data_IF_010330330896
#
_entry.id   IF_010330330896
#
_cell.length_a   1.000
_cell.length_b   1.000
_cell.length_c   1.000
_cell.angle_alpha   90.00
_cell.angle_beta   90.00
_cell.angle_gamma   90.00
#
_symmetry.space_group_name_H-M   'P 1'
#
loop_
_entity.id
_entity.type
_entity.pdbx_description
1 polymer ?
#
# COMPACT_ATOMS: atom_id res chain seq x y z
N UNK A 1 30.94 -19.41 -16.75
CA UNK A 1 29.89 -19.84 -16.33
C UNK A 1 28.64 -18.35 -15.09
N UNK A 2 30.17 -17.93 -14.56
CA UNK A 2 28.89 -16.94 -14.05
C UNK A 2 29.03 -16.19 -14.61
N UNK A 3 30.06 -15.48 -15.25
CA UNK A 3 30.66 -14.24 -16.46
C UNK A 3 29.51 -14.04 -16.88
N UNK A 4 28.85 -15.53 -17.90
CA UNK A 4 28.21 -15.59 -18.93
C UNK A 4 26.62 -15.75 -18.54
N UNK A 5 26.11 -15.52 -17.23
CA UNK A 5 24.84 -15.56 -16.64
C UNK A 5 24.59 -13.63 -17.03
N UNK A 6 23.21 -13.47 -17.81
CA UNK A 6 22.72 -12.03 -18.26
C UNK A 6 22.56 -11.26 -17.02
N UNK A 7 22.09 -11.58 -15.73
CA UNK A 7 22.06 -10.36 -14.87
C UNK A 7 23.66 -9.97 -14.67
N UNK A 8 24.83 -10.79 -14.97
CA UNK A 8 25.89 -10.67 -14.52
C UNK A 8 26.53 -9.86 -15.63
N UNK A 9 26.03 -10.47 -17.14
CA UNK A 9 26.72 -9.70 -18.08
C UNK A 9 26.43 -8.12 -18.45
N UNK A 10 24.99 -8.06 -18.37
CA UNK A 10 24.57 -6.51 -18.28
C UNK A 10 24.92 -5.61 -17.56
N UNK A 11 25.33 -5.97 -16.26
CA UNK A 11 26.22 -5.04 -15.69
C UNK A 11 27.64 -4.79 -15.71
N UNK A 12 28.13 -5.36 -16.42
CA UNK A 12 29.73 -5.61 -16.73
C UNK A 12 29.76 -5.08 -18.41
N UNK A 13 28.81 -4.93 -19.32
CA UNK A 13 28.65 -4.23 -20.79
C UNK A 13 29.41 -3.16 -20.25
N UNK A 14 29.79 -2.34 -21.48
CA UNK A 14 30.56 -1.34 -21.73
C UNK A 14 29.25 -0.03 -21.29
N UNK A 15 28.11 -0.13 -21.93
CA UNK A 15 27.27 0.54 -21.45
C UNK A 15 27.28 0.35 -19.96
N UNK A 16 27.69 0.01 -18.97
CA UNK A 16 26.91 0.25 -17.61
C UNK A 16 28.49 1.16 -16.99
N UNK A 17 27.82 2.03 -16.36
CA UNK A 17 28.57 2.96 -15.94
C UNK A 17 28.76 2.66 -14.36
N UNK A 18 27.86 1.65 -13.45
CA UNK A 18 28.70 1.20 -12.56
C UNK A 18 28.60 -0.15 -12.32
N UNK A 19 29.94 -0.71 -12.63
CA UNK A 19 30.60 -2.06 -12.89
C UNK A 19 30.10 -3.01 -11.75
N UNK A 20 30.24 -4.40 -11.08
CA UNK A 20 29.99 -5.06 -10.25
C UNK A 20 31.46 -5.15 -9.36
N UNK A 21 30.98 -5.28 -8.41
CA UNK A 21 32.04 -5.28 -7.16
C UNK A 21 32.16 -6.89 -6.99
N UNK A 22 33.69 -7.35 -6.37
CA UNK A 22 33.54 -8.87 -5.99
C UNK A 22 33.01 -9.29 -4.98
N UNK A 23 32.32 -8.74 -4.26
CA UNK A 23 31.43 -8.75 -3.07
C UNK A 23 30.45 -9.40 -3.57
N UNK A 24 29.12 -8.54 -4.84
CA UNK A 24 28.19 -8.68 -5.62
C UNK A 24 28.23 -9.87 -6.66
N UNK A 25 29.65 -9.60 -6.81
CA UNK A 25 29.84 -10.97 -8.01
C UNK A 25 30.12 -12.65 -7.20
N UNK A 26 30.12 -12.42 -5.96
CA UNK A 26 30.34 -13.35 -4.91
C UNK A 26 29.04 -14.01 -4.34
N UNK A 27 28.23 -13.09 -4.55
CA UNK A 27 26.72 -13.24 -4.57
C UNK A 27 26.11 -14.66 -4.50
N UNK A 28 26.12 -14.86 -5.77
CA UNK A 28 25.40 -16.31 -6.30
C UNK A 28 26.29 -17.20 -5.89
N UNK A 29 27.42 -17.82 -5.38
CA UNK A 29 28.27 -18.79 -4.96
C UNK A 29 27.52 -19.29 -3.53
N UNK A 30 27.47 -17.78 -2.54
CA UNK A 30 26.65 -18.12 -1.82
C UNK A 30 25.08 -18.84 -1.75
N UNK A 31 24.44 -18.12 -2.43
CA UNK A 31 22.82 -18.39 -2.71
C UNK A 31 22.84 -20.10 -3.44
N UNK A 32 23.71 -19.95 -3.82
CA UNK A 32 24.02 -21.71 -4.77
C UNK A 32 24.52 -22.49 -3.36
N UNK A 33 25.00 -21.98 -2.86
CA UNK A 33 25.86 -22.96 -1.74
C UNK A 33 24.57 -23.17 -0.80
N UNK A 34 23.27 -22.62 0.02
CA UNK A 34 22.40 -22.50 0.41
C UNK A 34 21.34 -23.90 -0.34
N UNK A 35 21.40 -23.21 -1.08
CA UNK A 35 20.51 -24.63 -1.74
C UNK A 35 21.47 -26.23 -1.37
N UNK A 36 22.45 -26.16 -2.16
CA UNK A 36 23.68 -27.36 -1.43
C UNK A 36 23.09 -27.97 -0.25
N UNK A 37 23.45 -27.19 0.47
CA UNK A 37 23.28 -27.13 2.18
C UNK A 37 21.74 -27.54 2.62
N UNK A 38 20.52 -26.92 1.95
CA UNK A 38 19.39 -27.55 2.15
C UNK A 38 19.32 -28.89 1.46
N UNK A 39 19.86 -29.12 0.55
CA UNK A 39 19.60 -30.52 -0.48
C UNK A 39 20.11 -31.53 0.05
N UNK A 40 21.51 -31.22 1.00
CA UNK A 40 21.88 -32.34 1.55
C UNK A 40 21.29 -32.50 3.06
N UNK A 41 21.22 -31.89 3.93
CA UNK A 41 20.71 -32.05 5.03
C UNK A 41 19.23 -31.51 5.53
N UNK A 42 18.24 -31.07 4.26
CA UNK A 42 17.06 -31.06 4.55
C UNK A 42 16.35 -31.82 3.27
N UNK A 43 16.78 -32.28 2.81
CA UNK A 43 16.07 -32.78 1.26
C UNK A 43 15.37 -31.98 0.77
N UNK A 44 15.99 -30.66 0.56
CA UNK A 44 14.99 -29.86 -0.59
C UNK A 44 15.68 -30.11 -1.91
N UNK A 45 14.56 -30.33 -2.95
CA UNK A 45 14.80 -31.23 -4.23
C UNK A 45 14.24 -29.56 -5.33
N UNK A 46 13.51 -28.52 -4.64
CA UNK A 46 12.96 -27.50 -5.52
C UNK A 46 13.28 -26.34 -4.69
N UNK A 47 13.56 -24.94 -5.36
CA UNK A 47 14.28 -23.70 -4.99
C UNK A 47 13.05 -23.02 -5.82
N UNK A 48 11.98 -22.16 -5.46
CA UNK A 48 11.14 -21.30 -5.79
C UNK A 48 11.87 -19.44 -5.81
N UNK A 49 11.47 -18.92 -6.72
CA UNK A 49 11.77 -17.52 -6.33
C UNK A 49 11.16 -16.33 -7.69
N UNK A 50 11.39 -15.19 -7.47
CA UNK A 50 10.99 -13.90 -8.90
C UNK A 50 11.82 -14.42 -10.15
N UNK A 51 11.37 -13.99 -10.85
CA UNK A 51 12.13 -14.03 -12.36
C UNK A 51 13.12 -13.81 -12.56
N UNK A 52 13.53 -12.76 -11.78
CA UNK A 52 14.72 -12.37 -11.35
C UNK A 52 16.01 -13.42 -10.53
N UNK A 53 15.53 -14.04 -10.40
CA UNK A 53 16.34 -14.97 -9.08
C UNK A 53 16.80 -16.14 -9.70
N UNK A 54 16.36 -16.22 -11.41
CA UNK A 54 16.72 -17.57 -12.03
C UNK A 54 17.95 -18.34 -12.12
N UNK A 55 18.76 -16.84 -12.77
CA UNK A 55 20.66 -16.72 -12.64
C UNK A 55 20.87 -17.39 -11.26
N UNK A 56 20.39 -17.59 -10.18
CA UNK A 56 20.77 -17.22 -8.58
C UNK A 56 20.68 -19.32 -8.47
N UNK A 57 19.31 -19.24 -8.56
CA UNK A 57 18.57 -20.64 -8.19
C UNK A 57 19.55 -21.71 -9.44
N UNK A 58 19.73 -21.54 -10.69
CA UNK A 58 20.47 -22.47 -11.57
C UNK A 58 21.85 -22.40 -11.22
N UNK A 59 22.36 -21.60 -10.24
CA UNK A 59 23.90 -21.97 -10.17
C UNK A 59 24.23 -23.02 -8.77
N UNK A 60 22.69 -23.10 -7.68
CA UNK A 60 22.66 -24.21 -6.87
C UNK A 60 22.24 -25.12 -7.51
N UNK A 61 21.38 -25.50 -8.64
CA UNK A 61 21.30 -26.62 -9.29
C UNK A 61 22.55 -27.07 -9.65
N UNK A 62 23.38 -26.70 -10.32
CA UNK A 62 24.77 -26.80 -11.04
C UNK A 62 25.75 -27.55 -9.98
N UNK A 63 25.44 -26.23 -8.82
CA UNK A 63 26.28 -26.73 -7.77
C UNK A 63 26.19 -28.63 -7.16
N UNK A 64 24.96 -28.59 -6.45
CA UNK A 64 24.22 -29.85 -6.30
C UNK A 64 24.55 -31.23 -7.56
N UNK A 65 24.60 -30.99 -8.76
CA UNK A 65 24.96 -31.41 -10.08
C UNK A 65 26.34 -32.21 -9.32
N UNK A 66 26.99 -30.89 -9.63
CA UNK A 66 28.78 -31.00 -9.22
C UNK A 66 29.12 -31.68 -8.28
N UNK A 67 28.88 -31.39 -6.77
CA UNK A 67 29.13 -31.81 -5.50
C UNK A 67 28.53 -33.29 -5.45
N UNK A 68 27.26 -33.76 -5.03
CA UNK A 68 27.12 -34.73 -4.71
C UNK A 68 26.23 -35.71 -6.04
N UNK A 69 26.20 -35.48 -7.11
CA UNK A 69 26.03 -36.05 -8.79
C UNK A 69 24.06 -36.17 -8.58
N UNK A 70 23.62 -34.81 -7.51
CA UNK A 70 22.34 -34.70 -7.17
C UNK A 70 21.48 -33.91 -8.42
N UNK A 71 19.97 -34.62 -8.36
CA UNK A 71 19.20 -33.52 -8.99
C UNK A 71 18.13 -32.71 -8.81
N UNK A 72 18.03 -31.52 -8.94
CA UNK A 72 17.60 -30.55 -8.08
C UNK A 72 16.69 -29.46 -9.26
N UNK A 73 15.51 -29.02 -8.80
CA UNK A 73 14.40 -28.21 -9.67
C UNK A 73 14.54 -26.84 -8.91
N UNK A 74 14.00 -26.18 -10.30
CA UNK A 74 14.31 -24.47 -10.37
C UNK A 74 12.91 -24.25 -10.82
N UNK A 75 12.14 -23.21 -10.27
CA UNK A 75 10.69 -22.58 -10.37
C UNK A 75 11.14 -21.45 -10.12
N UNK A 76 10.64 -20.23 -11.16
CA UNK A 76 10.50 -19.23 -11.41
C UNK A 76 8.91 -18.51 -11.17
N UNK A 77 8.31 -17.29 -10.87
CA UNK A 77 7.17 -16.60 -10.63
C UNK A 77 7.97 -15.55 -11.22
N UNK A 78 6.97 -15.29 -12.50
CA UNK A 78 6.83 -13.50 -12.95
C UNK A 78 6.82 -12.45 -12.56
N UNK A 79 7.31 -11.50 -12.72
CA UNK A 79 7.46 -10.26 -11.83
C UNK A 79 6.23 -9.49 -11.76
N UNK A 80 5.61 -8.98 -10.86
CA UNK A 80 4.43 -8.53 -10.92
C UNK A 80 4.10 -6.89 -11.18
N UNK A 81 3.53 -6.49 -12.79
CA UNK A 81 3.36 -5.48 -13.10
C UNK A 81 1.84 -5.41 -13.09
N UNK A 82 1.87 -4.06 -12.96
CA UNK A 82 0.42 -3.17 -13.37
C UNK A 82 0.09 -3.25 -14.78
N UNK A 83 -1.23 -2.96 -14.94
CA UNK A 83 -1.25 -3.15 -16.75
C UNK A 83 -1.50 -1.65 -17.55
N UNK A 84 -1.22 -1.05 -16.61
CA UNK A 84 -0.34 0.57 -16.72
C UNK A 84 1.42 0.19 -17.21
N UNK A 85 1.79 -0.40 -17.13
CA UNK A 85 3.52 -0.95 -17.22
C UNK A 85 4.39 -0.64 -16.10
N UNK A 86 3.31 -0.08 -14.79
CA UNK A 86 3.97 0.26 -13.76
C UNK A 86 4.84 -0.78 -12.81
N UNK A 87 5.51 -0.47 -11.82
CA UNK A 87 5.69 -1.90 -11.03
C UNK A 87 4.80 -2.12 -9.74
N UNK A 88 4.36 -2.90 -9.55
CA UNK A 88 3.46 -3.37 -8.58
C UNK A 88 4.02 -2.86 -7.42
N UNK A 89 2.58 -2.68 -6.20
CA UNK A 89 3.64 -2.21 -5.05
C UNK A 89 4.30 -1.05 -4.37
N UNK A 90 4.70 -0.08 -5.79
CA UNK A 90 4.68 1.00 -5.72
C UNK A 90 3.57 2.26 -6.17
N UNK A 91 3.16 2.95 -4.66
CA UNK A 91 2.61 3.78 -4.67
C UNK A 91 2.96 5.37 -5.17
N UNK A 92 2.75 6.30 -5.53
CA UNK A 92 3.36 7.62 -4.66
C UNK A 92 3.78 7.95 -3.69
N UNK A 93 3.51 7.37 -2.70
CA UNK A 93 3.70 7.38 -1.58
C UNK A 93 4.88 6.66 -0.61
N UNK A 94 5.51 5.65 -1.86
CA UNK A 94 6.52 4.72 -1.38
C UNK A 94 5.67 3.36 -1.60
N UNK A 95 6.39 2.41 -0.83
CA UNK A 95 6.10 0.80 -0.91
C UNK A 95 5.14 0.55 0.20
N UNK A 96 4.38 -0.85 -0.51
CA UNK A 96 3.42 -1.27 0.24
C UNK A 96 4.38 -2.22 1.09
N UNK A 97 3.96 -1.69 2.80
CA UNK A 97 4.34 -2.47 3.63
C UNK A 97 3.79 -3.55 4.18
N UNK A 98 3.69 -4.80 4.86
CA UNK A 98 3.05 -6.20 5.58
C UNK A 98 3.05 -5.62 6.82
N UNK A 99 4.27 -4.80 7.46
CA UNK A 99 4.16 -4.43 8.96
C UNK A 99 3.54 -3.13 9.58
N UNK A 100 2.21 -3.30 9.93
CA UNK A 100 0.98 -2.36 10.61
C UNK A 100 1.57 -0.98 10.86
N UNK A 101 3.15 -1.30 11.39
CA UNK A 101 3.76 0.61 11.75
C UNK A 101 3.67 1.31 10.45
N UNK A 102 3.99 0.54 9.66
CA UNK A 102 4.74 1.38 8.58
C UNK A 102 3.90 1.60 6.90
N UNK A 103 2.86 0.36 7.19
CA UNK A 103 1.70 0.45 6.39
C UNK A 103 0.38 -0.01 7.05
N UNK A 104 -0.42 1.19 7.79
CA UNK A 104 -1.19 1.06 8.22
C UNK A 104 -2.70 -0.26 7.60
N UNK A 105 -3.51 -1.48 8.40
CA UNK A 105 -4.20 -2.16 7.49
C UNK A 105 -5.18 -1.86 6.83
N UNK A 106 -5.67 -0.34 7.45
CA UNK A 106 -6.51 0.67 6.67
C UNK A 106 -5.84 1.52 4.98
N UNK A 107 -4.36 1.51 4.99
CA UNK A 107 -3.92 1.68 4.09
C UNK A 107 -3.55 0.88 2.94
N UNK A 108 -3.00 -0.46 3.74
CA UNK A 108 -2.72 -1.81 3.23
C UNK A 108 -4.14 -2.03 2.27
N UNK A 109 -5.45 -2.37 3.04
CA UNK A 109 -7.04 -2.83 2.34
C UNK A 109 -7.32 -1.49 1.01
N UNK A 110 -6.89 -0.49 1.31
CA UNK A 110 -7.30 0.74 0.84
C UNK A 110 -6.48 0.39 -0.98
N UNK A 111 -5.20 -0.07 -1.02
CA UNK A 111 -4.61 -0.28 -1.87
C UNK A 111 -4.75 -1.65 -2.68
N UNK A 112 -5.33 -2.37 -2.09
CA UNK A 112 -5.92 -3.57 -2.85
C UNK A 112 -7.38 -3.29 -3.61
N UNK A 113 -8.22 -2.37 -2.84
CA UNK A 113 -9.46 -1.82 -3.02
C UNK A 113 -9.48 -0.78 -4.10
N UNK A 114 -8.28 -0.29 -3.96
CA UNK A 114 -8.30 0.57 -5.67
C UNK A 114 -7.42 -0.28 -6.76
N UNK A 115 -7.07 -1.33 -6.88
CA UNK A 115 -6.45 -1.90 -7.81
C UNK A 115 -7.24 -1.33 -9.21
N UNK A 116 -7.14 -1.68 -10.42
CA UNK A 116 -7.93 -0.96 -11.76
C UNK A 116 -8.71 -2.63 -11.41
N UNK A 117 -9.33 -2.95 -12.66
CA UNK A 117 -10.46 -3.79 -13.24
C UNK A 117 -9.80 -5.08 -13.54
N UNK A 118 -8.72 -4.70 -14.49
CA UNK A 118 -7.78 -5.47 -15.12
C UNK A 118 -6.94 -6.09 -14.26
N UNK A 119 -6.46 -5.63 -13.49
CA UNK A 119 -5.56 -5.82 -12.38
C UNK A 119 -6.18 -6.80 -11.16
N UNK A 120 -7.30 -6.87 -10.62
CA UNK A 120 -8.21 -7.36 -9.76
C UNK A 120 -8.25 -8.59 -9.84
N UNK A 121 -8.70 -8.78 -11.72
CA UNK A 121 -8.61 -10.08 -12.40
C UNK A 121 -7.77 -11.30 -12.00
N UNK A 122 -6.83 -10.45 -12.37
CA UNK A 122 -5.29 -11.35 -12.39
C UNK A 122 -4.75 -11.23 -10.80
N UNK A 123 -5.13 -10.07 -9.80
CA UNK A 123 -3.97 -10.91 -8.82
C UNK A 123 -5.11 -11.65 -8.10
N UNK A 124 -6.51 -11.15 -7.78
CA UNK A 124 -7.14 -12.64 -7.60
C UNK A 124 -6.42 -13.88 -7.46
N UNK A 125 -6.22 -14.10 -8.84
CA UNK A 125 -5.64 -15.56 -8.88
C UNK A 125 -4.06 -16.13 -8.44
N UNK A 126 -3.40 -14.93 -8.16
CA UNK A 126 -2.21 -14.54 -7.61
C UNK A 126 -1.57 -14.58 -6.26
N UNK A 127 -2.89 -13.78 -5.42
CA UNK A 127 -2.69 -13.10 -4.49
C UNK A 127 -3.66 -14.33 -3.17
N UNK A 128 -4.26 -14.68 -3.73
CA UNK A 128 -6.16 -15.40 -2.92
C UNK A 128 -5.09 -16.85 -2.16
N UNK A 129 -6.08 -17.48 -1.54
CA UNK A 129 -6.03 -18.97 -1.60
C UNK A 129 -7.39 -19.38 -2.12
N UNK A 130 -8.63 -18.49 -2.48
CA UNK A 130 -9.51 -19.38 -3.13
C UNK A 130 -9.64 -19.90 -4.28
N UNK A 131 -10.41 -20.91 -3.99
CA UNK A 131 -10.63 -21.97 -4.78
C UNK A 131 -11.36 -21.58 -6.66
N UNK A 132 -11.03 -22.24 -7.73
CA UNK A 132 -10.93 -21.78 -8.93
C UNK A 132 -12.36 -21.25 -9.29
N UNK A 133 -14.04 -21.62 -8.75
CA UNK A 133 -14.81 -21.57 -9.13
C UNK A 133 -15.18 -20.34 -8.81
N UNK A 134 -15.07 -19.90 -7.32
CA UNK A 134 -14.94 -18.88 -6.50
C UNK A 134 -14.47 -17.67 -7.18
N UNK A 135 -13.32 -17.92 -7.64
CA UNK A 135 -12.35 -16.91 -8.39
C UNK A 135 -13.07 -16.27 -9.98
N UNK A 136 -13.41 -17.65 -10.76
CA UNK A 136 -14.07 -17.84 -11.79
C UNK A 136 -15.56 -17.13 -12.18
N UNK A 137 -16.31 -17.16 -10.64
CA UNK A 137 -17.34 -16.68 -10.73
C UNK A 137 -17.31 -15.29 -10.19
N UNK A 138 -16.49 -14.58 -9.36
CA UNK A 138 -16.35 -13.26 -8.92
C UNK A 138 -16.38 -12.13 -10.01
N UNK A 139 -14.91 -12.88 -10.68
CA UNK A 139 -14.66 -12.82 -12.12
C UNK A 139 -16.04 -12.12 -13.07
N UNK A 140 -16.91 -13.12 -13.31
CA UNK A 140 -17.77 -13.24 -14.03
C UNK A 140 -18.90 -11.89 -13.45
N UNK A 141 -19.52 -11.96 -12.29
CA UNK A 141 -19.97 -10.91 -11.55
C UNK A 141 -19.44 -9.81 -11.71
N UNK A 142 -18.42 -9.54 -11.64
CA UNK A 142 -17.39 -8.16 -11.48
C UNK A 142 -17.71 -7.65 -13.15
N UNK A 143 -17.62 -8.46 -14.30
CA UNK A 143 -17.75 -8.15 -15.52
C UNK A 143 -19.22 -7.44 -16.19
N UNK A 144 -20.04 -8.17 -15.05
CA UNK A 144 -21.67 -7.51 -15.85
C UNK A 144 -21.64 -6.53 -15.07
N UNK A 145 -21.21 -5.98 -13.26
CA UNK A 145 -21.15 -4.89 -13.05
C UNK A 145 -20.36 -4.10 -12.01
N UNK A 146 -19.06 -3.82 -13.00
CA UNK A 146 -17.63 -3.24 -13.06
C UNK A 146 -18.11 -2.44 -11.52
N UNK A 147 -19.06 -1.60 -11.86
CA UNK A 147 -19.74 -0.48 -10.81
C UNK A 147 -19.26 -0.44 -9.32
N UNK A 148 -20.04 -2.04 -8.96
CA UNK A 148 -19.86 -2.37 -7.18
C UNK A 148 -18.73 -3.30 -6.80
N UNK A 149 -17.72 -2.85 -7.88
CA UNK A 149 -16.21 -3.19 -7.28
C UNK A 149 -16.19 -5.05 -6.01
N UNK A 150 -16.99 -5.77 -6.33
CA UNK A 150 -17.19 -6.67 -5.46
C UNK A 150 -15.92 -7.97 -5.80
N UNK A 151 -15.20 -7.48 -6.72
CA UNK A 151 -13.76 -8.49 -7.23
C UNK A 151 -12.96 -7.60 -6.28
N UNK A 152 -12.62 -6.15 -5.99
CA UNK A 152 -11.86 -5.56 -5.31
C UNK A 152 -11.77 -5.60 -4.32
N UNK A 153 -13.30 -5.68 -3.68
CA UNK A 153 -13.87 -5.94 -2.21
C UNK A 153 -13.23 -6.92 -1.85
N UNK A 154 -13.58 -8.63 -2.45
CA UNK A 154 -13.09 -9.42 -2.36
C UNK A 154 -11.60 -9.97 -2.63
N UNK A 155 -10.45 -9.39 -3.55
CA UNK A 155 -9.26 -9.50 -3.04
C UNK A 155 -8.99 -8.48 -1.98
N UNK A 156 -9.47 -7.32 -1.54
CA UNK A 156 -8.83 -6.61 -0.84
C UNK A 156 -9.05 -7.12 0.65
N UNK A 157 -10.28 -7.76 1.21
CA UNK A 157 -10.48 -8.54 2.30
C UNK A 157 -9.52 -9.84 2.21
N UNK A 158 -9.21 -11.03 1.38
CA UNK A 158 -8.72 -12.10 1.17
C UNK A 158 -7.33 -11.64 1.72
N UNK A 159 -6.65 -10.69 0.94
CA UNK A 159 -4.95 -10.33 1.20
C UNK A 159 -5.04 -9.51 2.50
N UNK A 160 -5.57 -8.80 3.13
CA UNK A 160 -5.87 -7.96 4.18
C UNK A 160 -6.29 -9.28 5.60
N UNK A 161 -7.03 -9.70 5.33
CA UNK A 161 -7.11 -11.03 6.31
C UNK A 161 -6.23 -11.99 6.47
N UNK A 162 -5.53 -11.96 5.37
CA UNK A 162 -4.19 -13.27 5.16
C UNK A 162 -2.90 -12.27 5.62
N UNK A 163 -2.75 -11.13 5.86
CA UNK A 163 -1.69 -10.54 6.31
C UNK A 163 -1.65 -9.53 7.85
N UNK A 164 -2.82 -9.21 8.19
CA UNK A 164 -3.59 -8.62 9.29
C UNK A 164 -4.50 -9.10 10.30
N UNK A 165 -4.86 -10.44 9.80
CA UNK A 165 -5.73 -10.89 10.18
C UNK A 165 -7.18 -10.29 9.89
N UNK A 166 -8.27 -11.18 10.80
CA UNK A 166 -9.73 -10.65 10.83
C UNK A 166 -9.69 -9.20 11.51
N UNK A 167 -9.87 -8.90 12.52
CA UNK A 167 -9.35 -7.82 13.31
C UNK A 167 -9.13 -6.49 12.35
N UNK A 168 -8.05 -6.77 12.07
CA UNK A 168 -7.20 -5.71 11.07
C UNK A 168 -8.21 -5.40 9.96
N UNK A 169 -8.70 -6.09 8.68
CA UNK A 169 -9.53 -6.12 8.17
C UNK A 169 -11.26 -5.54 8.74
N UNK A 170 -11.59 -6.27 9.70
CA UNK A 170 -13.00 -5.06 10.17
C UNK A 170 -12.34 -3.68 10.70
N UNK A 171 -11.46 -3.49 11.13
CA UNK A 171 -10.66 -2.35 11.37
C UNK A 171 -10.49 -1.57 9.95
N UNK A 172 -10.07 -1.84 9.18
CA UNK A 172 -9.54 -1.19 7.83
C UNK A 172 -11.00 -0.92 7.16
N UNK A 173 -12.25 -1.83 7.22
CA UNK A 173 -13.68 -1.39 6.87
C UNK A 173 -14.26 -0.53 7.40
N UNK A 174 -14.53 -0.45 8.68
CA UNK A 174 -14.81 0.49 9.88
C UNK A 174 -14.01 2.12 9.68
N UNK A 175 -13.01 2.10 9.36
CA UNK A 175 -12.55 3.32 8.88
C UNK A 175 -12.68 3.47 7.11
N UNK A 176 -12.98 2.95 6.73
CA UNK A 176 -12.79 2.63 5.60
C UNK A 176 -14.93 3.46 4.93
N UNK A 177 -15.35 2.89 6.07
CA UNK A 177 -16.89 3.44 5.89
C UNK A 177 -16.91 4.58 7.18
N UNK A 178 -16.18 5.00 8.11
CA UNK A 178 -16.08 6.14 8.32
C UNK A 178 -15.93 7.57 7.97
N UNK A 179 -14.57 7.08 7.20
CA UNK A 179 -14.00 7.69 5.93
C UNK A 179 -14.86 8.35 4.55
N UNK A 180 -15.47 7.31 3.85
CA UNK A 180 -15.85 7.24 2.83
C UNK A 180 -17.48 7.12 2.43
N UNK A 181 -18.02 6.54 3.44
CA UNK A 181 -19.74 6.43 3.85
C UNK A 181 -20.32 7.28 4.42
N UNK A 182 -21.53 7.10 4.70
CA UNK A 182 -22.31 8.51 5.33
C UNK A 182 -22.18 8.37 6.81
N UNK A 183 -21.65 8.19 6.97
CA UNK A 183 -21.21 8.41 8.56
C UNK A 183 -21.17 10.09 9.06
N UNK A 184 -22.13 10.81 9.64
CA UNK A 184 -22.41 12.13 10.19
C UNK A 184 -21.19 12.39 10.71
N UNK A 185 -21.03 14.13 10.83
CA UNK A 185 -20.27 14.59 11.78
C UNK A 185 -20.73 14.12 13.20
N UNK A 186 -21.80 13.51 13.79
CA UNK A 186 -21.99 13.47 15.39
C UNK A 186 -21.65 12.15 15.43
N UNK A 187 -21.33 11.21 14.30
CA UNK A 187 -20.93 9.82 14.38
C UNK A 187 -19.46 9.90 14.35
N UNK A 188 -18.60 10.71 14.06
CA UNK A 188 -17.27 11.24 14.31
C UNK A 188 -17.27 11.61 15.89
N UNK A 189 -17.98 12.80 16.28
CA UNK A 189 -17.71 13.01 17.22
C UNK A 189 -18.36 12.01 18.76
N UNK A 190 -18.84 11.26 18.08
CA UNK A 190 -19.13 9.98 18.95
C UNK A 190 -18.21 9.16 19.39
N UNK A 191 -17.01 8.98 18.62
CA UNK A 191 -16.04 8.14 18.78
C UNK A 191 -15.02 8.37 19.66
N UNK A 192 -14.61 7.10 20.66
CA UNK A 192 -13.50 6.97 21.89
C UNK A 192 -12.52 7.04 20.88
N UNK A 193 -11.26 8.03 21.89
CA UNK A 193 -9.89 8.33 21.29
C UNK A 193 -9.30 7.04 20.67
N UNK A 194 -9.67 5.85 21.07
CA UNK A 194 -8.57 4.64 20.56
C UNK A 194 -9.50 4.33 19.42
N UNK A 195 -10.36 4.65 19.08
CA UNK A 195 -11.15 4.04 17.56
C UNK A 195 -11.21 5.29 16.66
N UNK A 196 -11.00 6.56 16.84
CA UNK A 196 -10.37 7.53 16.36
C UNK A 196 -9.35 6.99 15.58
N UNK A 197 -7.85 7.23 16.19
CA UNK A 197 -6.47 7.19 16.44
C UNK A 197 -6.71 5.75 15.18
N UNK A 198 -7.29 4.70 15.95
CA UNK A 198 -7.13 3.69 14.97
C UNK A 198 -7.82 3.52 13.12
N UNK A 199 -8.70 4.63 13.48
CA UNK A 199 -10.01 4.63 12.39
C UNK A 199 -8.83 5.22 11.44
N UNK A 200 -8.22 6.29 12.11
CA UNK A 200 -7.39 7.17 10.79
C UNK A 200 -5.97 7.05 10.78
N UNK A 201 -5.81 5.85 11.71
CA UNK A 201 -4.35 5.29 10.78
C UNK A 201 -3.72 5.47 10.05
N UNK A 202 -2.76 6.44 9.45
CA UNK A 202 -2.39 6.51 8.12
C UNK A 202 -2.74 7.30 7.24
N UNK A 203 -3.95 8.02 7.91
CA UNK A 203 -4.41 9.60 7.38
C UNK A 203 -3.06 10.48 7.44
N UNK A 204 -3.30 11.10 6.57
CA UNK A 204 -1.93 12.00 6.85
C UNK A 204 -2.24 13.35 7.99
N UNK A 205 -1.88 13.58 9.19
CA UNK A 205 -1.75 14.20 10.35
C UNK A 205 -1.15 15.52 10.23
N UNK A 206 -1.41 16.93 10.43
CA UNK A 206 -0.53 18.20 10.67
C UNK A 206 -1.19 18.36 12.49
N UNK A 207 -0.16 19.29 13.23
CA UNK A 207 -0.01 19.54 14.48
C UNK A 207 -0.55 20.83 14.53
N UNK A 208 -1.39 21.40 15.01
CA UNK A 208 -1.66 23.02 15.58
C UNK A 208 -2.00 23.40 17.33
N UNK A 209 -1.32 24.29 17.52
CA UNK A 209 -1.63 24.68 18.96
C UNK A 209 -2.54 25.62 18.84
N UNK A 210 -3.77 25.06 20.10
CA UNK A 210 -4.70 25.84 20.55
C UNK A 210 -4.98 27.03 20.63
N UNK A 211 -3.93 27.73 20.99
CA UNK A 211 -3.75 29.06 21.11
C UNK A 211 -3.99 29.60 19.75
N UNK A 212 -3.84 29.08 18.84
CA UNK A 212 -3.66 29.78 17.45
C UNK A 212 -5.36 30.24 17.24
N UNK A 213 -6.14 29.50 17.67
CA UNK A 213 -7.56 29.32 17.52
C UNK A 213 -8.18 30.54 17.86
N UNK A 214 -9.30 31.75 17.67
CA UNK A 214 -9.52 30.77 15.91
C UNK A 214 -8.54 31.77 14.95
N UNK A 215 -8.18 30.22 13.91
CA UNK A 215 -7.86 30.88 12.82
C UNK A 215 -8.48 30.61 11.25
N UNK A 216 -8.15 31.86 10.86
CA UNK A 216 -8.69 32.01 9.18
C UNK A 216 -8.32 30.42 8.41
N UNK A 217 -9.09 29.90 7.39
CA UNK A 217 -9.28 28.83 7.42
C UNK A 217 -8.25 28.87 6.00
N UNK A 218 -7.84 29.69 5.65
CA UNK A 218 -6.78 29.85 4.94
C UNK A 218 -5.49 29.75 4.98
N UNK A 219 -5.42 30.07 6.35
CA UNK A 219 -4.09 30.10 7.07
C UNK A 219 -4.07 28.60 8.13
N UNK A 220 -4.90 28.11 8.04
CA UNK A 220 -5.26 26.93 8.66
C UNK A 220 -4.83 26.08 7.58
N UNK A 221 -4.92 25.74 6.30
CA UNK A 221 -4.85 24.59 5.68
C UNK A 221 -3.62 24.83 5.14
N UNK A 222 -3.53 26.29 4.64
CA UNK A 222 -1.45 26.54 3.64
C UNK A 222 -0.75 27.01 4.21
N UNK A 223 -0.91 27.09 5.65
CA UNK A 223 0.30 28.17 6.39
C UNK A 223 0.78 27.27 7.25
N UNK A 224 0.15 26.82 8.60
CA UNK A 224 0.19 26.28 9.45
C UNK A 224 0.44 24.99 9.29
N UNK A 225 -0.61 24.78 8.37
CA UNK A 225 -0.71 23.10 7.98
C UNK A 225 -0.69 22.94 6.40
N UNK A 226 0.21 22.01 6.17
CA UNK A 226 0.67 21.84 4.42
C UNK A 226 -0.38 20.84 4.10
N UNK A 227 -1.54 21.13 3.86
CA UNK A 227 -2.49 20.27 3.53
C UNK A 227 -3.27 21.02 2.12
N UNK A 228 -2.61 22.06 1.78
CA UNK A 228 -2.74 22.70 0.52
C UNK A 228 -1.33 23.70 0.31
N UNK A 229 -0.90 23.65 -0.92
CA UNK A 229 0.40 24.30 -1.23
C UNK A 229 0.40 25.68 -1.17
N UNK A 230 -0.95 26.45 -1.15
CA UNK A 230 -1.13 27.91 -1.79
C UNK A 230 -2.43 28.24 -0.89
N UNK A 231 -2.91 29.49 -0.10
CA UNK A 231 -4.18 29.77 -0.05
C UNK A 231 -4.57 30.18 -1.08
N UNK A 232 -4.15 30.43 -2.53
CA UNK A 232 -5.39 30.24 -3.33
C UNK A 232 -5.86 29.16 -4.19
N UNK A 233 -5.41 27.64 -3.92
CA UNK A 233 -5.66 26.53 -3.46
C UNK A 233 -6.74 26.17 -2.73
N UNK A 234 -6.92 26.91 -1.12
CA UNK A 234 -7.77 26.56 -0.69
C UNK A 234 -9.20 27.12 -0.66
N UNK A 235 -8.04 28.75 -1.10
CA UNK A 235 -9.90 29.47 -1.67
C UNK A 235 -10.76 28.63 -3.09
N UNK A 236 -10.13 28.18 -4.10
CA UNK A 236 -10.22 27.29 -4.93
C UNK A 236 -11.50 26.37 -4.81
N UNK A 237 -10.69 25.86 -3.90
CA UNK A 237 -11.38 24.22 -3.46
C UNK A 237 -12.71 24.39 -2.79
N UNK A 238 -12.93 25.93 -1.86
CA UNK A 238 -14.30 26.00 -1.17
C UNK A 238 -15.28 26.59 -1.96
N UNK A 239 -14.47 27.63 -3.04
CA UNK A 239 -15.41 28.16 -4.47
C UNK A 239 -15.99 27.29 -5.03
N UNK A 240 -15.05 25.55 -4.97
CA UNK A 240 -15.80 24.63 -5.78
C UNK A 240 -16.36 23.30 -4.97
N UNK A 241 -16.84 24.22 -3.65
CA UNK A 241 -17.91 23.31 -2.51
C UNK A 241 -16.86 21.92 -2.68
N UNK A 242 -15.89 21.92 -2.38
CA UNK A 242 -14.97 21.17 -2.52
C UNK A 242 -14.15 20.39 -1.01
N UNK A 243 -14.26 21.54 -0.34
CA UNK A 243 -13.51 21.32 0.91
C UNK A 243 -14.68 20.57 1.98
N UNK A 244 -14.54 20.32 2.83
CA UNK A 244 -15.32 20.34 3.78
C UNK A 244 -14.75 19.51 5.52
N UNK A 245 -15.14 20.38 6.47
CA UNK A 245 -14.47 20.42 7.77
C UNK A 245 -15.18 19.41 8.74
N UNK A 246 -14.84 18.44 9.18
CA UNK A 246 -15.56 17.36 10.25
C UNK A 246 -17.02 16.82 9.54
N UNK A 247 -16.73 15.98 8.12
CA UNK A 247 -17.69 16.00 7.08
C UNK A 247 -18.85 17.29 6.46
N UNK A 248 -19.04 18.61 7.52
CA UNK A 248 -19.74 19.14 6.95
C UNK A 248 -18.53 20.12 6.14
N UNK A 249 -19.81 20.61 4.73
CA UNK A 249 -19.43 21.41 3.87
C UNK A 249 -18.72 22.84 4.13
N UNK A 250 -17.84 23.01 3.49
CA UNK A 250 -17.15 24.68 4.17
C UNK A 250 -16.58 25.86 3.03
N UNK A 251 -18.12 26.71 3.35
CA UNK A 251 -18.60 27.39 1.88
C UNK A 251 -17.79 28.74 2.09
N UNK A 252 -17.70 29.46 3.44
CA UNK A 252 -17.28 30.91 3.88
C UNK A 252 -15.58 30.80 3.47
N UNK A 253 -15.04 32.26 2.45
CA UNK A 253 -13.64 31.68 2.42
C UNK A 253 -13.03 32.61 3.75
N UNK A 254 -13.47 33.30 4.03
CA UNK A 254 -13.71 34.50 5.24
C UNK A 254 -13.58 33.86 6.65
N UNK A 255 -14.31 32.66 6.37
CA UNK A 255 -14.64 31.55 7.87
C UNK A 255 -13.20 30.94 8.54
N UNK A 256 -13.20 30.54 9.96
CA UNK A 256 -12.45 30.39 10.92
C UNK A 256 -12.61 29.33 10.98
N UNK A 257 -11.40 28.16 11.53
CA UNK A 257 -11.09 27.07 12.52
C UNK A 257 -11.27 27.63 14.07
N UNK A 258 -12.51 27.14 14.63
CA UNK A 258 -12.81 27.24 16.25
C UNK A 258 -12.67 26.29 16.89
N UNK A 259 -12.52 26.50 18.12
CA UNK A 259 -12.26 25.53 19.31
C UNK A 259 -13.89 24.32 19.38
N UNK A 260 -14.98 25.17 18.69
CA UNK A 260 -15.92 23.88 18.23
C UNK A 260 -15.72 23.12 17.32
N UNK A 261 -15.02 23.29 16.31
CA UNK A 261 -14.60 22.39 15.39
C UNK A 261 -13.96 21.69 16.01
N UNK A 262 -13.20 21.30 16.83
CA UNK A 262 -12.61 20.84 17.62
C UNK A 262 -12.91 19.36 18.05
N UNK A 263 -12.88 18.11 17.54
CA UNK A 263 -13.57 16.42 18.02
C UNK A 263 -12.51 16.21 19.18
N UNK A 264 -13.82 15.81 20.29
CA UNK A 264 -12.78 15.09 21.47
C UNK A 264 -11.73 16.25 22.10
N UNK A 265 -11.78 17.44 21.85
CA UNK A 265 -10.53 18.63 22.54
C UNK A 265 -9.37 18.39 21.53
N UNK A 266 -9.26 17.38 20.54
CA UNK A 266 -8.01 16.91 20.17
C UNK A 266 -7.96 17.03 18.95
N UNK A 267 -9.03 16.91 17.37
CA UNK A 267 -8.96 15.98 16.53
C UNK A 267 -9.92 17.39 15.69
N UNK A 268 -9.07 17.57 14.14
CA UNK A 268 -10.07 18.36 13.13
C UNK A 268 -10.24 17.36 12.00
N UNK A 269 -11.03 16.83 11.23
CA UNK A 269 -10.98 16.51 10.11
C UNK A 269 -11.18 16.91 8.90
N UNK A 270 -9.96 17.48 7.79
CA UNK A 270 -10.13 18.13 6.92
C UNK A 270 -10.56 17.35 5.45
N UNK A 271 -11.48 17.14 4.77
CA UNK A 271 -11.36 16.56 3.66
C UNK A 271 -11.50 17.71 2.87
N UNK A 272 -10.73 17.02 1.40
CA UNK A 272 -10.42 17.90 0.24
C UNK A 272 -10.90 17.08 -0.84
N UNK A 273 -11.67 17.56 -1.82
CA UNK A 273 -12.67 16.75 -2.59
C UNK A 273 -13.43 15.80 -2.02
N UNK A 274 -13.34 14.43 -2.83
CA UNK A 274 -14.36 12.91 -2.62
C UNK A 274 -13.18 12.18 -1.64
N UNK A 275 -12.16 12.26 -2.05
CA UNK A 275 -11.37 11.18 -1.36
C UNK A 275 -10.01 11.79 -0.53
N UNK A 276 -9.83 12.75 -0.42
CA UNK A 276 -8.08 13.14 0.30
C UNK A 276 -8.66 13.90 1.88
N UNK A 277 -8.31 12.27 2.75
CA UNK A 277 -7.95 13.10 4.15
C UNK A 277 -7.59 13.09 4.76
N UNK A 278 -7.85 14.04 5.78
CA UNK A 278 -6.46 14.83 6.46
C UNK A 278 -6.84 15.00 7.72
N UNK A 279 -5.94 15.55 8.96
CA UNK A 279 -5.96 15.54 10.37
C UNK A 279 -5.51 16.17 10.74
N UNK A 280 -6.24 17.39 11.60
CA UNK A 280 -4.80 18.32 12.33
C UNK A 280 -5.11 17.97 13.80
N UNK A 281 -4.15 17.43 14.75
CA UNK A 281 -4.04 17.05 15.91
C UNK A 281 -3.60 18.56 16.54
N UNK A 282 -4.94 18.56 17.68
CA UNK A 282 -4.45 20.12 18.30
C UNK A 282 -4.24 19.72 19.37
N UNK A 283 -2.91 20.20 20.00
CA UNK A 283 -1.97 20.29 20.90
C UNK A 283 -2.49 21.70 21.91
N UNK A 284 -2.51 20.78 23.38
CA UNK A 284 -2.80 22.03 24.33
C UNK A 284 -1.85 22.98 24.95
#
# INVERSE_FOLDING_TARGET
>A
YMMSKDSVKKRLSRDSSEGLSFTEFSYQLLQGYDFLYLYQHRNVRLQLGGADQWGNITTGTELIRRSCGGQAYALTCPLITKADGGKFGKTEKGNIWLDPERTSPYQFYQFWLNVSDDDAERYIKIFTMLDRETIESAIAAHREDPGRRELQQLLAREVTVMVHGQEGYDMAVKASRMLFGKSTAEELRSLDEKTFLAVFDGVPSFSLDRSRLPLGILDALAVETAIFPSKGEVRKMIQQNGLSINKEKFTDVAGQLTADDIIDGKYILVQKGKKDYFIINING
#
